data_IF_567625528973
#
_entry.id   IF_567625528973
#
_cell.length_a   1.000
_cell.length_b   1.000
_cell.length_c   1.000
_cell.angle_alpha   90.00
_cell.angle_beta   90.00
_cell.angle_gamma   90.00
#
_symmetry.space_group_name_H-M   'P 1'
#
loop_
_entity.id
_entity.type
_entity.pdbx_description
1 polymer ?
#
# COMPACT_ATOMS: atom_id res chain seq x y z
N UNK A 1 -7.55 8.21 -1.48
CA UNK A 1 -5.88 7.80 -1.75
C UNK A 1 -5.68 6.07 -1.31
N UNK A 2 -5.22 5.29 -1.77
CA UNK A 2 -4.36 4.08 -0.95
C UNK A 2 -3.32 4.41 -0.92
N UNK A 3 -3.07 3.93 -0.44
CA UNK A 3 -1.09 3.63 -0.10
C UNK A 3 -0.72 2.53 0.04
N UNK A 4 0.28 2.19 -0.71
CA UNK A 4 1.01 0.40 -0.93
C UNK A 4 2.64 0.64 -1.35
N UNK A 5 2.67 -0.46 -0.44
CA UNK A 5 3.90 -0.82 -0.32
C UNK A 5 4.36 -1.76 -1.82
N UNK A 6 5.50 -1.52 -2.30
CA UNK A 6 5.77 -2.06 -3.87
C UNK A 6 7.44 -3.24 -3.49
N UNK A 7 7.24 -4.28 -3.71
CA UNK A 7 8.64 -4.93 -3.88
C UNK A 7 8.41 -5.72 -5.09
N UNK A 8 9.73 -6.33 -5.43
CA UNK A 8 10.08 -7.10 -7.08
C UNK A 8 9.89 -8.75 -6.47
N UNK A 9 9.39 -9.53 -7.75
CA UNK A 9 9.66 -10.76 -7.38
C UNK A 9 10.90 -10.99 -8.36
N UNK A 10 11.36 -12.50 -8.47
CA UNK A 10 12.22 -12.83 -8.85
C UNK A 10 12.15 -13.01 -10.14
N UNK A 11 11.13 -12.86 -11.47
CA UNK A 11 10.30 -12.60 -12.30
C UNK A 11 10.11 -11.31 -12.79
N UNK A 12 10.71 -10.63 -11.63
CA UNK A 12 10.83 -8.76 -11.92
C UNK A 12 9.25 -8.54 -12.19
N UNK A 13 8.44 -9.06 -11.44
CA UNK A 13 6.59 -8.56 -11.57
C UNK A 13 6.55 -8.01 -10.29
N UNK A 14 6.19 -6.67 -10.53
CA UNK A 14 6.24 -5.34 -9.23
C UNK A 14 4.82 -5.98 -8.33
N UNK A 15 4.76 -6.05 -6.98
CA UNK A 15 3.92 -7.04 -6.45
C UNK A 15 3.74 -6.14 -5.36
N UNK A 16 2.08 -5.88 -4.64
CA UNK A 16 2.01 -4.89 -3.80
C UNK A 16 1.58 -5.71 -2.24
N UNK A 17 3.03 -5.22 -1.24
CA UNK A 17 2.86 -6.15 -0.51
C UNK A 17 3.87 -5.27 1.13
N UNK A 18 3.35 -5.48 2.13
CA UNK A 18 4.36 -4.47 3.12
C UNK A 18 5.69 -5.27 3.18
N UNK A 19 5.94 -6.50 3.51
CA UNK A 19 7.32 -7.09 3.82
C UNK A 19 7.53 -7.88 3.32
N UNK A 20 9.03 -7.85 2.92
CA UNK A 20 9.97 -8.72 2.24
C UNK A 20 9.82 -9.88 2.05
N UNK A 21 9.92 -10.12 3.60
CA UNK A 21 10.15 -11.89 4.18
C UNK A 21 8.35 -11.81 4.32
N UNK A 22 7.76 -13.68 3.61
CA UNK A 22 6.47 -13.84 3.25
C UNK A 22 5.57 -14.22 5.32
N UNK A 23 6.67 -14.64 6.15
CA UNK A 23 6.45 -15.47 7.34
C UNK A 23 5.30 -14.99 7.95
N UNK A 24 5.06 -13.56 8.39
CA UNK A 24 4.36 -12.46 8.99
C UNK A 24 2.97 -12.43 8.15
N UNK A 25 2.34 -12.56 6.93
CA UNK A 25 1.53 -12.25 6.12
C UNK A 25 1.42 -13.80 6.15
N UNK A 26 1.61 -14.60 5.89
CA UNK A 26 1.00 -16.06 5.57
C UNK A 26 2.26 -16.90 6.02
N UNK A 27 2.71 -17.17 6.86
CA UNK A 27 3.44 -18.21 7.85
C UNK A 27 5.05 -19.06 7.55
N UNK A 28 4.87 -18.25 6.11
CA UNK A 28 6.39 -19.10 4.56
C UNK A 28 7.24 -18.20 4.95
N UNK A 29 8.72 -18.98 5.36
CA UNK A 29 10.26 -18.14 5.82
C UNK A 29 10.53 -17.98 4.42
N UNK A 30 10.09 -16.90 3.48
CA UNK A 30 10.60 -17.24 2.11
C UNK A 30 10.80 -15.57 1.89
N UNK A 31 11.70 -15.21 1.22
CA UNK A 31 11.74 -13.52 0.25
C UNK A 31 11.17 -13.40 -0.85
N UNK A 32 10.16 -12.24 -0.88
CA UNK A 32 9.41 -12.42 -1.93
C UNK A 32 9.87 -12.19 -3.29
N UNK A 33 11.62 -11.84 -3.27
CA UNK A 33 12.65 -11.64 -4.16
C UNK A 33 13.08 -12.78 -4.75
N UNK A 34 12.80 -13.71 -4.35
CA UNK A 34 13.33 -15.24 -4.12
C UNK A 34 12.16 -15.68 -5.07
N UNK A 35 11.14 -15.78 -5.03
CA UNK A 35 10.09 -16.40 -5.37
C UNK A 35 9.48 -15.99 -7.24
N UNK A 36 9.36 -16.78 -8.14
CA UNK A 36 8.52 -16.25 -9.45
C UNK A 36 6.81 -16.04 -9.07
N UNK A 37 6.45 -14.89 -9.67
CA UNK A 37 5.00 -14.61 -9.61
C UNK A 37 4.38 -15.84 -10.31
N UNK A 38 3.26 -16.36 -10.09
CA UNK A 38 2.44 -17.27 -10.64
C UNK A 38 1.27 -16.94 -10.26
N UNK A 39 -0.05 -17.17 -11.11
CA UNK A 39 -1.00 -16.93 -10.90
C UNK A 39 -2.09 -18.28 -10.46
N UNK A 40 -1.24 -19.29 -10.63
CA UNK A 40 -2.14 -20.70 -9.99
C UNK A 40 -2.05 -20.38 -9.00
N UNK A 41 -3.73 -20.60 -8.01
CA UNK A 41 -4.07 -20.46 -6.81
C UNK A 41 -3.74 -21.07 -5.36
N UNK A 42 -2.33 -22.05 -5.94
CA UNK A 42 -2.32 -22.40 -4.64
C UNK A 42 -1.05 -21.98 -3.46
N UNK A 43 -0.51 -20.48 -3.86
CA UNK A 43 0.13 -19.78 -3.08
C UNK A 43 -1.17 -19.15 -2.02
N UNK A 44 -2.44 -19.60 -1.38
CA UNK A 44 -3.41 -19.04 -0.59
C UNK A 44 -2.13 -18.60 0.53
N UNK A 45 -1.41 -16.77 0.52
CA UNK A 45 -1.02 -15.90 1.23
C UNK A 45 -2.00 -14.77 1.55
N UNK A 46 -2.30 -15.81 3.12
CA UNK A 46 -3.20 -15.61 3.31
C UNK A 46 -3.19 -14.66 4.97
N UNK A 47 -3.04 -13.16 4.95
CA UNK A 47 -2.75 -12.33 5.40
C UNK A 47 -3.08 -12.72 7.05
N UNK A 48 -3.17 -13.11 7.74
CA UNK A 48 -3.55 -13.30 8.92
C UNK A 48 -2.89 -12.89 10.23
N UNK A 49 -3.41 -11.23 10.04
CA UNK A 49 -2.85 -10.71 11.74
C UNK A 49 -4.06 -10.65 12.53
N UNK A 50 -4.14 -10.92 13.50
CA UNK A 50 -5.38 -11.18 14.63
C UNK A 50 -6.48 -10.00 14.43
N UNK A 51 -5.92 -8.67 13.75
CA UNK A 51 -6.58 -7.81 13.93
C UNK A 51 -7.15 -7.35 12.36
N UNK A 52 -7.01 -8.15 11.13
CA UNK A 52 -7.55 -7.72 9.72
C UNK A 52 -8.35 -8.84 9.81
N UNK A 53 -9.94 -8.30 9.46
CA UNK A 53 -10.95 -8.75 9.22
C UNK A 53 -10.73 -8.70 7.47
N UNK A 54 -10.05 -9.94 6.82
CA UNK A 54 -9.85 -9.97 5.17
C UNK A 54 -11.71 -11.10 4.83
N UNK A 55 -12.42 -10.28 4.30
CA UNK A 55 -13.64 -11.17 3.41
C UNK A 55 -13.07 -11.21 1.73
N UNK A 56 -13.44 -12.42 1.35
CA UNK A 56 -12.67 -12.74 0.05
C UNK A 56 -12.53 -14.00 -0.17
N UNK A 57 -12.45 -14.76 -1.33
CA UNK A 57 -12.50 -16.04 -1.66
C UNK A 57 -11.03 -15.84 -2.20
N UNK A 58 -10.30 -14.46 -2.80
CA UNK A 58 -9.28 -13.80 -3.37
C UNK A 58 -7.94 -13.98 -2.64
N UNK A 59 -7.26 -14.43 -2.38
CA UNK A 59 -5.94 -13.89 -1.04
C UNK A 59 -4.98 -14.14 -1.44
N UNK A 60 -4.40 -13.96 -2.77
CA UNK A 60 -3.32 -13.35 -3.90
C UNK A 60 -2.63 -12.13 -3.18
N UNK A 61 -1.34 -12.11 -3.17
CA UNK A 61 -0.40 -11.14 -3.09
C UNK A 61 -0.90 -10.36 -4.95
N UNK A 62 -1.60 -9.49 -5.04
CA UNK A 62 -1.76 -8.05 -6.13
C UNK A 62 -0.80 -7.79 -6.81
N UNK A 63 -0.83 -7.91 -7.91
CA UNK A 63 0.25 -6.85 -8.73
C UNK A 63 0.05 -5.60 -8.49
N UNK A 64 0.96 -4.73 -9.06
CA UNK A 64 0.53 -3.30 -8.83
C UNK A 64 -0.45 -2.62 -10.32
N UNK A 65 -0.03 -3.35 -10.98
CA UNK A 65 -0.78 -3.10 -12.62
C UNK A 65 -2.23 -3.41 -12.25
N UNK A 66 -2.49 -4.62 -11.50
CA UNK A 66 -3.94 -5.34 -11.00
C UNK A 66 -4.98 -4.17 -10.14
N UNK A 67 -4.22 -3.77 -9.36
CA UNK A 67 -4.34 -2.44 -8.33
C UNK A 67 -4.75 -1.12 -9.37
N UNK A 68 -3.58 -0.58 -9.95
CA UNK A 68 -4.29 0.20 -11.39
C UNK A 68 -5.17 0.20 -12.65
N UNK A 69 -5.78 -1.14 -12.37
CA UNK A 69 -6.99 -1.25 -13.42
C UNK A 69 -8.00 -1.07 -12.70
N UNK A 70 -8.18 -1.90 -11.49
CA UNK A 70 -9.43 -1.70 -10.10
C UNK A 70 -9.70 -0.80 -10.02
N UNK A 71 -8.85 0.21 -9.55
CA UNK A 71 -8.84 1.32 -9.42
C UNK A 71 -8.02 2.68 -9.85
N UNK A 72 -8.80 3.00 -11.49
CA UNK A 72 -8.38 4.06 -11.99
C UNK A 72 -8.15 5.63 -12.04
N UNK A 73 -9.11 5.72 -10.79
CA UNK A 73 -9.35 7.10 -10.72
C UNK A 73 -9.01 7.59 -9.47
N UNK A 74 -8.48 6.24 -8.48
CA UNK A 74 -8.00 6.97 -6.82
C UNK A 74 -6.26 7.28 -6.70
N UNK A 75 -6.28 8.25 -6.34
CA UNK A 75 -5.53 8.96 -6.33
C UNK A 75 -4.23 7.39 -5.21
N UNK A 76 -2.89 7.20 -5.57
CA UNK A 76 -1.98 6.09 -4.41
C UNK A 76 -1.15 6.68 -4.04
N UNK A 77 -0.37 6.84 -2.90
CA UNK A 77 0.75 6.93 -3.05
C UNK A 77 1.81 5.38 -2.77
N UNK A 78 2.50 5.60 -3.24
CA UNK A 78 3.91 4.62 -3.54
C UNK A 78 4.99 4.33 -2.86
N UNK A 79 5.02 3.59 -1.34
CA UNK A 79 6.56 3.35 -0.77
C UNK A 79 7.04 1.97 -1.23
N UNK A 80 8.30 2.46 -1.81
CA UNK A 80 9.59 1.66 -2.31
C UNK A 80 10.38 1.24 -1.23
N UNK A 81 9.85 -0.23 -0.59
CA UNK A 81 10.31 -0.47 0.54
C UNK A 81 12.00 -1.38 0.43
N UNK A 82 12.56 -1.09 -0.91
CA UNK A 82 14.06 -1.44 -1.21
C UNK A 82 14.86 -0.89 -1.90
N UNK A 83 15.83 -0.54 -2.08
CA UNK A 83 16.53 0.57 -2.05
C UNK A 83 17.44 -0.89 -3.51
N UNK A 84 16.26 -0.15 -5.17
CA UNK A 84 16.18 -0.93 -5.86
C UNK A 84 15.92 -0.33 -6.96
N UNK A 85 16.78 -0.05 -8.02
CA UNK A 85 17.05 1.12 -9.50
C UNK A 85 15.78 0.53 -10.06
N UNK A 86 15.77 -1.02 -9.89
CA UNK A 86 15.38 -1.82 -10.99
C UNK A 86 13.30 -1.96 -10.64
N UNK A 87 13.22 -1.70 -9.33
CA UNK A 87 11.97 -1.54 -8.45
C UNK A 87 11.74 -0.19 -9.32
N UNK A 88 12.17 0.84 -8.97
CA UNK A 88 11.86 2.19 -9.04
C UNK A 88 11.26 2.73 -10.55
N UNK A 89 12.20 1.92 -11.11
CA UNK A 89 12.04 2.03 -12.83
C UNK A 89 10.79 1.37 -13.25
N UNK A 90 10.56 0.09 -13.09
CA UNK A 90 9.55 -0.59 -13.23
C UNK A 90 8.29 0.01 -12.76
N UNK A 91 8.16 0.65 -11.00
CA UNK A 91 7.11 1.63 -10.89
C UNK A 91 7.01 2.75 -12.03
N UNK A 92 7.79 3.41 -12.28
CA UNK A 92 7.78 4.78 -13.00
C UNK A 92 7.21 3.99 -14.44
N UNK A 93 7.81 2.92 -15.13
CA UNK A 93 6.97 2.54 -16.25
C UNK A 93 5.10 2.03 -16.14
N UNK A 94 5.46 1.38 -15.33
CA UNK A 94 3.62 1.04 -14.53
C UNK A 94 2.94 2.75 -14.61
N UNK A 95 3.55 3.90 -13.77
CA UNK A 95 2.34 4.64 -13.59
C UNK A 95 2.62 5.28 -15.10
N UNK A 96 3.35 5.72 -15.86
CA UNK A 96 3.25 5.92 -17.22
C UNK A 96 2.51 5.70 -18.25
N UNK A 97 2.30 4.19 -18.13
CA UNK A 97 1.82 3.23 -19.49
C UNK A 97 0.13 3.59 -19.16
N UNK A 98 -0.05 3.68 -17.45
CA UNK A 98 -1.57 3.83 -17.12
C UNK A 98 -1.85 5.40 -17.20
N UNK A 99 -0.60 6.28 -17.80
CA UNK A 99 -0.87 7.75 -17.53
C UNK A 99 -1.42 8.33 -16.60
N UNK A 100 -0.71 7.60 -14.97
CA UNK A 100 -1.19 7.98 -13.60
C UNK A 100 -0.25 9.10 -13.30
N UNK A 101 0.42 9.70 -13.57
CA UNK A 101 1.57 10.64 -13.02
C UNK A 101 0.55 11.63 -12.13
N UNK A 102 -0.51 12.44 -12.37
CA UNK A 102 -0.76 13.29 -11.87
C UNK A 102 -1.72 12.52 -10.46
N UNK A 103 -1.47 11.27 -10.31
CA UNK A 103 -2.21 10.90 -9.10
C UNK A 103 -2.00 9.67 -8.44
N UNK A 104 -0.71 9.65 -8.79
CA UNK A 104 0.42 8.81 -8.21
C UNK A 104 1.68 9.73 -7.55
N UNK A 105 1.48 9.30 -6.06
CA UNK A 105 2.41 10.36 -5.13
C UNK A 105 3.46 8.93 -5.16
N UNK A 106 4.83 9.52 -5.18
CA UNK A 106 5.91 9.00 -4.44
C UNK A 106 6.44 9.03 -3.01
N UNK A 107 5.85 8.01 -2.17
CA UNK A 107 6.67 7.98 -0.82
C UNK A 107 7.81 8.48 -1.04
N UNK A 108 8.01 9.73 -0.25
CA UNK A 108 9.18 10.32 0.03
C UNK A 108 9.26 11.08 1.23
N UNK A 109 10.22 12.00 1.52
CA UNK A 109 10.21 12.83 3.04
C UNK A 109 10.09 13.46 2.38
N UNK A 110 9.19 14.67 2.18
CA UNK A 110 8.75 15.88 1.36
C UNK A 110 8.18 16.77 2.55
N UNK A 111 7.97 18.29 2.13
CA UNK A 111 7.76 18.94 3.29
C UNK A 111 6.40 18.94 3.82
N UNK A 112 5.22 18.35 3.02
CA UNK A 112 4.37 18.00 3.76
C UNK A 112 4.23 17.24 4.65
N UNK A 113 3.49 17.03 5.97
CA UNK A 113 3.69 16.63 7.11
C UNK A 113 2.83 15.58 6.52
N UNK A 114 2.49 14.40 6.94
CA UNK A 114 1.65 12.97 6.64
C UNK A 114 2.01 12.39 7.69
N UNK A 115 0.76 12.14 8.42
CA UNK A 115 1.31 11.40 10.08
C UNK A 115 0.49 9.80 10.05
N UNK A 116 1.60 8.85 9.77
CA UNK A 116 1.18 7.58 9.91
C UNK A 116 1.67 6.82 10.99
N UNK A 117 0.55 5.71 11.86
CA UNK A 117 -0.47 5.06 11.34
C UNK A 117 -1.14 5.30 12.83
N UNK A 118 -2.15 6.39 12.43
CA UNK A 118 -3.26 6.76 13.23
C UNK A 118 -4.42 5.96 12.94
N UNK A 119 -4.79 5.73 14.28
CA UNK A 119 -6.04 4.19 14.34
C UNK A 119 -7.29 4.75 15.54
N UNK A 120 -7.05 6.03 16.35
CA UNK A 120 -7.57 6.97 17.01
C UNK A 120 -8.42 8.00 17.19
N UNK A 121 -9.35 8.47 17.50
CA UNK A 121 -10.01 9.93 17.13
C UNK A 121 -8.86 10.65 17.81
N UNK A 122 -8.62 10.52 18.97
CA UNK A 122 -7.11 11.70 19.49
C UNK A 122 -6.02 11.35 18.83
N UNK A 123 -5.67 10.78 18.79
CA UNK A 123 -4.99 10.69 17.53
C UNK A 123 -4.82 11.45 16.17
N UNK A 124 -5.60 11.45 15.71
CA UNK A 124 -6.13 12.40 14.30
C UNK A 124 -6.33 13.46 14.46
N UNK A 125 -7.26 13.94 15.87
CA UNK A 125 -7.27 15.27 16.23
C UNK A 125 -6.07 16.03 16.32
N UNK A 126 -4.94 15.31 16.81
CA UNK A 126 -3.57 15.96 17.59
C UNK A 126 -3.04 15.98 16.26
N UNK A 127 -3.08 15.09 15.71
CA UNK A 127 -2.37 15.22 14.07
C UNK A 127 -2.74 16.53 13.49
N UNK A 128 -3.88 17.44 13.37
CA UNK A 128 -4.39 17.96 12.75
C UNK A 128 -4.19 19.35 13.35
N UNK A 129 -4.62 19.35 14.92
CA UNK A 129 -3.51 20.37 16.20
C UNK A 129 -2.69 20.69 15.64
N UNK A 130 -1.39 19.85 15.26
CA UNK A 130 -0.43 19.75 15.29
C UNK A 130 -0.24 20.83 13.38
N UNK A 131 -1.57 20.90 12.78
CA UNK A 131 -0.85 21.37 11.42
C UNK A 131 -0.76 20.25 10.11
N UNK A 132 -0.55 19.10 10.88
CA UNK A 132 -0.79 17.80 9.34
C UNK A 132 -1.62 17.99 8.41
N UNK A 133 -1.12 18.05 7.30
CA UNK A 133 -2.14 17.90 5.62
C UNK A 133 -2.66 17.12 5.75
N UNK A 134 -2.73 15.71 6.45
CA UNK A 134 -3.07 14.89 6.18
C UNK A 134 -3.02 13.09 6.98
N UNK A 135 -3.71 12.49 7.37
CA UNK A 135 -3.48 10.95 7.94
C UNK A 135 -3.69 10.14 7.24
N UNK A 136 -2.93 8.98 7.20
CA UNK A 136 -2.90 7.71 7.21
C UNK A 136 -3.30 6.67 7.67
N UNK A 137 -4.36 6.32 8.10
CA UNK A 137 -4.93 5.26 8.66
C UNK A 137 -5.70 3.80 8.31
N UNK A 138 -5.89 3.01 9.07
CA UNK A 138 -6.08 1.34 8.53
C UNK A 138 -7.72 1.60 8.91
N UNK A 139 -8.24 2.79 9.40
CA UNK A 139 -9.92 2.28 9.72
C UNK A 139 -10.59 4.39 8.68
N UNK A 140 -10.24 3.85 6.55
CA UNK A 140 -10.34 4.77 6.75
C UNK A 140 -11.94 5.78 6.44
N UNK A 141 -13.04 4.73 7.01
CA UNK A 141 -14.38 5.32 7.08
C UNK A 141 -14.72 6.13 8.43
N UNK A 142 -13.40 5.36 9.57
CA UNK A 142 -13.76 6.28 11.05
C UNK A 142 -13.14 7.58 10.95
N UNK A 143 -12.00 7.89 9.89
CA UNK A 143 -11.71 9.16 9.78
C UNK A 143 -12.48 9.45 9.28
N UNK A 144 -13.11 9.59 8.06
CA UNK A 144 -13.82 10.10 6.94
C UNK A 144 -15.38 10.61 8.02
N UNK A 145 -15.61 9.88 9.11
CA UNK A 145 -16.89 10.45 10.33
C UNK A 145 -15.96 11.39 10.72
N UNK A 146 -14.78 11.32 11.16
CA UNK A 146 -14.09 12.54 12.14
C UNK A 146 -14.24 13.63 11.18
N UNK A 147 -13.48 13.44 9.99
CA UNK A 147 -13.57 14.88 9.92
C UNK A 147 -14.62 15.44 9.11
N UNK A 148 -15.83 14.89 8.81
CA UNK A 148 -17.15 15.18 8.48
C UNK A 148 -17.63 16.13 10.21
N UNK A 149 -17.54 15.43 10.82
CA UNK A 149 -17.60 16.09 12.59
C UNK A 149 -16.86 17.27 13.11
N UNK A 150 -15.85 17.03 12.60
CA UNK A 150 -14.68 17.90 12.97
C UNK A 150 -14.27 18.75 11.32
N UNK A 151 -14.75 19.35 10.60
CA UNK A 151 -13.98 19.96 9.72
C UNK A 151 -12.93 21.43 10.08
N UNK A 152 -12.05 20.96 9.37
CA UNK A 152 -11.04 22.51 9.51
C UNK A 152 -12.02 23.84 9.38
#
# INVERSE_FOLDING_TARGET
MLELDCHLTKDEQVVVLHDENLKRSTGVDVNISDLKYSVSSSTKFCLYTSECHCEGEDKRIPLLQEVFEAFPHTPVNIDIKVNNDLLIKKVSELVSSYKREHLTVWGSISHEIYIWVLNEDQEYKRAFDLGATGVMTDYPTRLKEFLHNYPA
#
